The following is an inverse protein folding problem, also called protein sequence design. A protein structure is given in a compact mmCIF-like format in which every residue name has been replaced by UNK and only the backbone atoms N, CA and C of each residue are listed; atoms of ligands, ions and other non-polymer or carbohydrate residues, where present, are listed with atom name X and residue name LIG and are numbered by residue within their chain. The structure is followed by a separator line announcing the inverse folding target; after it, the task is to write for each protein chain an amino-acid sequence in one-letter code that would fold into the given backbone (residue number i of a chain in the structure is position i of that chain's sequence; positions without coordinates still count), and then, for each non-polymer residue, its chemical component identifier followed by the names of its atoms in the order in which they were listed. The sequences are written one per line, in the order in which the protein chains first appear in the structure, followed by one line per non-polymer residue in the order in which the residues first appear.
data_IF_264762744094
#
_entry.id   IF_264762744094
#
_cell.length_a   1.000
_cell.length_b   1.000
_cell.length_c   1.000
_cell.angle_alpha   90.00
_cell.angle_beta   90.00
_cell.angle_gamma   90.00
#
_symmetry.space_group_name_H-M   'P 1'
#
loop_
_entity.id
_entity.type
_entity.pdbx_description
1 polymer ?
#
# COMPACT_ATOMS: atom_id res chain seq x y z
N UNK A 1 12.30 -50.15 -45.80
CA UNK A 1 11.49 -48.82 -45.42
C UNK A 1 12.20 -47.58 -45.37
N UNK A 2 11.28 -46.61 -45.73
CA UNK A 2 12.46 -45.49 -46.27
C UNK A 2 12.39 -44.79 -44.84
N UNK A 3 13.30 -44.93 -44.04
CA UNK A 3 13.41 -43.13 -43.12
C UNK A 3 12.70 -42.42 -42.85
N UNK A 4 13.00 -41.59 -43.41
CA UNK A 4 11.96 -40.07 -44.09
C UNK A 4 10.79 -40.51 -43.92
N UNK A 5 9.99 -41.21 -44.22
CA UNK A 5 8.65 -41.06 -44.12
C UNK A 5 7.81 -41.47 -42.49
N UNK A 6 8.70 -42.13 -41.91
CA UNK A 6 8.69 -42.93 -40.69
C UNK A 6 8.78 -41.55 -39.62
N UNK A 7 10.13 -40.56 -40.01
CA UNK A 7 10.52 -38.81 -39.32
C UNK A 7 9.26 -38.30 -40.03
N UNK A 8 8.58 -38.12 -41.13
CA UNK A 8 7.87 -37.21 -41.28
C UNK A 8 6.25 -36.86 -40.57
N UNK A 9 6.06 -38.17 -40.35
CA UNK A 9 4.65 -38.62 -39.34
C UNK A 9 4.65 -38.87 -38.40
N UNK A 10 6.08 -38.84 -37.36
CA UNK A 10 6.44 -38.54 -36.35
C UNK A 10 6.47 -37.11 -35.84
N UNK A 11 7.09 -36.48 -37.05
CA UNK A 11 6.70 -34.87 -36.98
C UNK A 11 5.74 -34.16 -36.50
N UNK A 12 4.58 -34.74 -37.86
CA UNK A 12 2.91 -34.83 -37.58
C UNK A 12 2.53 -34.49 -36.46
N UNK A 13 2.98 -35.54 -35.88
CA UNK A 13 2.42 -36.09 -34.23
C UNK A 13 2.31 -34.86 -33.24
N UNK A 14 4.29 -34.71 -33.28
CA UNK A 14 4.43 -33.44 -32.75
C UNK A 14 4.32 -32.60 -32.76
N UNK A 15 3.81 -31.95 -33.91
CA UNK A 15 3.49 -30.24 -34.33
C UNK A 15 1.69 -30.77 -33.51
N UNK A 16 1.29 -32.06 -33.62
CA UNK A 16 0.01 -31.77 -33.38
C UNK A 16 -0.36 -31.65 -31.94
N UNK A 17 0.30 -32.32 -31.10
CA UNK A 17 0.56 -32.27 -30.12
C UNK A 17 1.01 -30.88 -29.45
N UNK A 18 1.56 -30.21 -29.82
CA UNK A 18 1.97 -29.07 -29.55
C UNK A 18 1.32 -27.58 -29.72
N UNK A 19 0.16 -28.44 -30.70
CA UNK A 19 -0.98 -27.20 -30.74
C UNK A 19 -2.21 -27.64 -29.75
N UNK A 20 -2.38 -28.57 -29.76
CA UNK A 20 -3.19 -29.40 -28.55
C UNK A 20 -2.79 -28.24 -26.91
N UNK A 21 -1.49 -28.94 -26.95
CA UNK A 21 -0.63 -28.06 -25.43
C UNK A 21 -0.79 -26.70 -25.71
N UNK A 22 -0.43 -25.79 -26.41
CA UNK A 22 -0.81 -24.54 -26.63
C UNK A 22 -2.09 -24.06 -26.71
N UNK A 23 -3.31 -24.97 -27.02
CA UNK A 23 -4.35 -24.47 -27.13
C UNK A 23 -4.98 -24.25 -25.37
N UNK A 24 -4.56 -25.72 -24.66
CA UNK A 24 -4.83 -25.94 -23.53
C UNK A 24 -4.52 -24.96 -22.47
N UNK A 25 -3.24 -24.34 -22.70
CA UNK A 25 -2.25 -23.39 -21.70
C UNK A 25 -3.18 -21.87 -21.98
N UNK A 26 -3.85 -21.55 -22.99
CA UNK A 26 -4.37 -20.55 -23.54
C UNK A 26 -5.81 -20.66 -22.76
N UNK A 27 -6.53 -21.72 -22.68
CA UNK A 27 -7.97 -21.94 -22.02
C UNK A 27 -7.12 -21.79 -20.60
N UNK A 28 -6.08 -22.36 -19.92
CA UNK A 28 -5.84 -22.38 -18.50
C UNK A 28 -5.85 -20.90 -18.00
N UNK A 29 -4.84 -19.88 -18.91
CA UNK A 29 -4.32 -19.12 -18.80
C UNK A 29 -6.10 -17.83 -18.84
N UNK A 30 -6.78 -17.85 -19.79
CA UNK A 30 -8.19 -17.31 -19.60
C UNK A 30 -8.29 -17.64 -18.79
N UNK A 31 -8.99 -18.77 -17.91
CA UNK A 31 -9.55 -19.47 -16.69
C UNK A 31 -9.24 -18.62 -15.64
N UNK A 32 -7.62 -18.58 -15.40
CA UNK A 32 -7.48 -17.88 -14.39
C UNK A 32 -7.71 -16.75 -14.21
N UNK A 33 -7.36 -16.09 -15.04
CA UNK A 33 -7.23 -14.39 -15.61
C UNK A 33 -9.50 -14.15 -14.84
N UNK A 34 -10.34 -14.73 -15.76
CA UNK A 34 -11.49 -14.49 -15.07
C UNK A 34 -11.49 -14.97 -13.35
N UNK A 35 -10.87 -16.09 -12.95
CA UNK A 35 -10.92 -15.96 -11.81
C UNK A 35 -10.34 -15.19 -10.87
N UNK A 36 -9.61 -14.49 -11.08
CA UNK A 36 -8.63 -13.63 -10.30
C UNK A 36 -9.85 -12.09 -10.86
N UNK A 37 -10.17 -11.92 -11.75
CA UNK A 37 -11.14 -10.71 -11.96
C UNK A 37 -12.41 -10.71 -10.77
N UNK A 38 -12.65 -11.99 -10.51
CA UNK A 38 -13.69 -12.30 -9.63
C UNK A 38 -13.57 -12.55 -8.16
N UNK A 39 -12.47 -12.86 -7.60
CA UNK A 39 -11.71 -12.27 -6.74
C UNK A 39 -11.37 -11.26 -6.40
N UNK A 40 -11.09 -10.06 -7.11
CA UNK A 40 -10.68 -8.72 -7.23
C UNK A 40 -12.11 -8.14 -6.91
N UNK A 41 -12.80 -8.20 -7.81
CA UNK A 41 -14.55 -7.43 -7.27
C UNK A 41 -14.87 -7.93 -5.86
N UNK A 42 -14.61 -9.39 -5.59
CA UNK A 42 -15.19 -9.77 -4.29
C UNK A 42 -14.21 -8.90 -3.19
N UNK A 43 -12.77 -8.98 -2.99
CA UNK A 43 -12.23 -8.18 -2.41
C UNK A 43 -12.61 -6.43 -2.21
N UNK A 44 -12.35 -6.15 -3.31
CA UNK A 44 -12.98 -4.50 -3.23
C UNK A 44 -14.43 -4.60 -2.89
N UNK A 45 -15.48 -5.43 -2.47
CA UNK A 45 -16.82 -5.46 -2.02
C UNK A 45 -16.69 -5.83 -0.36
N UNK A 46 -15.48 -6.57 0.00
CA UNK A 46 -14.86 -7.28 1.14
C UNK A 46 -14.41 -5.87 1.66
N UNK A 47 -13.48 -5.17 1.33
CA UNK A 47 -13.22 -3.65 1.57
C UNK A 47 -14.30 -2.61 1.75
N UNK A 48 -14.90 -2.58 1.25
CA UNK A 48 -16.31 -0.89 1.21
C UNK A 48 -16.80 -1.64 2.35
N UNK A 49 -17.31 -3.15 2.78
CA UNK A 49 -17.99 -3.72 3.88
C UNK A 49 -17.46 -3.17 5.04
N UNK A 50 -16.03 -3.74 5.01
CA UNK A 50 -15.13 -3.00 6.36
C UNK A 50 -15.02 -1.96 6.43
N UNK A 51 -14.80 -0.88 5.36
CA UNK A 51 -14.67 0.52 5.66
C UNK A 51 -16.70 1.01 6.51
N UNK A 52 -17.85 0.35 5.93
CA UNK A 52 -19.03 0.85 6.47
C UNK A 52 -18.70 0.42 7.96
N UNK A 53 -18.53 -0.79 7.96
CA UNK A 53 -18.29 -1.58 9.53
C UNK A 53 -17.14 -0.61 10.61
N UNK A 54 -16.31 -0.33 9.81
CA UNK A 54 -15.56 0.91 10.78
C UNK A 54 -15.99 2.08 11.03
N UNK A 55 -16.48 2.88 9.38
CA UNK A 55 -17.54 3.67 10.22
C UNK A 55 -18.10 3.92 11.15
N UNK A 56 -18.95 2.93 11.06
CA UNK A 56 -20.06 2.16 12.27
C UNK A 56 -19.83 2.34 13.43
N UNK A 57 -18.22 1.24 14.04
CA UNK A 57 -17.99 1.39 14.99
C UNK A 57 -17.31 2.94 15.58
N UNK A 58 -16.82 3.32 15.05
CA UNK A 58 -15.76 4.79 15.00
C UNK A 58 -17.19 5.59 15.42
N UNK A 59 -18.20 5.76 15.18
CA UNK A 59 -19.51 6.42 15.46
C UNK A 59 -20.38 5.89 16.81
N UNK A 60 -20.42 4.79 16.93
CA UNK A 60 -21.07 4.40 17.88
C UNK A 60 -19.81 4.38 19.25
N UNK A 61 -18.73 3.91 18.87
CA UNK A 61 -18.19 4.72 20.33
C UNK A 61 -17.88 6.18 20.78
N UNK A 62 -18.01 6.94 20.01
CA UNK A 62 -18.20 7.99 20.17
C UNK A 62 -19.49 8.48 20.97
N UNK A 63 -20.75 7.98 20.03
CA UNK A 63 -21.55 8.25 21.19
C UNK A 63 -22.05 7.13 22.52
N UNK A 64 -20.61 6.11 22.92
CA UNK A 64 -20.81 5.76 23.88
C UNK A 64 -20.20 5.81 25.32
N UNK A 65 -19.22 7.04 24.46
CA UNK A 65 -18.12 7.62 25.46
C UNK A 65 -16.98 6.52 26.27
N UNK A 66 -17.03 5.18 25.38
CA UNK A 66 -15.92 4.24 25.97
C UNK A 66 -14.86 4.67 25.03
N UNK A 67 -13.51 4.76 26.04
CA UNK A 67 -12.24 4.82 25.26
C UNK A 67 -11.85 3.68 24.43
N UNK A 68 -12.17 2.09 24.67
CA UNK A 68 -12.16 1.09 23.74
C UNK A 68 -12.83 -0.01 23.64
N UNK A 69 -13.43 -0.43 23.24
CA UNK A 69 -13.86 -1.94 22.81
C UNK A 69 -13.08 -2.85 22.58
N UNK A 70 -12.75 -3.82 24.00
CA UNK A 70 -12.39 -5.29 23.52
C UNK A 70 -13.11 -6.11 23.05
N UNK A 71 -12.72 -6.74 21.63
CA UNK A 71 -13.63 -7.63 20.99
C UNK A 71 -13.36 -9.47 21.88
N UNK A 72 -13.75 -10.22 21.56
CA UNK A 72 -14.10 -11.64 22.27
C UNK A 72 -12.71 -12.70 21.63
N UNK A 73 -12.44 -12.12 20.47
CA UNK A 73 -11.02 -12.72 19.82
C UNK A 73 -10.07 -12.04 18.79
N UNK A 74 -8.83 -12.12 19.50
CA UNK A 74 -7.70 -11.59 18.89
C UNK A 74 -7.73 -10.24 19.43
N UNK A 75 -6.41 -9.41 19.43
CA UNK A 75 -6.16 -7.97 19.99
C UNK A 75 -6.90 -6.81 18.77
N UNK A 76 -7.71 -6.01 19.32
CA UNK A 76 -8.33 -4.79 18.49
C UNK A 76 -7.49 -4.06 19.22
N UNK A 77 -6.59 -3.06 18.70
CA UNK A 77 -5.91 -1.78 19.64
C UNK A 77 -6.69 -0.61 18.46
N UNK A 78 -7.18 0.33 19.86
CA UNK A 78 -6.84 1.74 18.77
C UNK A 78 -5.61 1.80 18.97
N UNK A 79 -5.54 2.36 18.02
CA UNK A 79 -3.75 3.32 17.91
C UNK A 79 -4.56 5.01 17.71
N UNK A 80 -4.02 5.70 18.33
CA UNK A 80 -3.52 7.20 18.29
C UNK A 80 -3.10 7.09 16.53
N UNK A 81 -3.21 7.87 15.78
CA UNK A 81 -2.98 8.20 14.39
C UNK A 81 -1.70 8.68 14.76
N UNK A 82 -0.61 8.63 13.64
CA UNK A 82 0.42 9.43 14.09
C UNK A 82 0.12 10.43 14.30
N UNK A 83 0.90 11.44 14.95
CA UNK A 83 0.07 12.99 15.06
C UNK A 83 0.54 13.66 14.03
N UNK A 84 -0.75 14.47 13.32
CA UNK A 84 -0.62 15.08 11.83
C UNK A 84 1.13 16.22 12.32
N UNK A 85 1.94 15.78 10.92
CA UNK A 85 2.98 16.66 10.69
C UNK A 85 2.40 18.25 10.07
N UNK A 86 2.53 18.94 10.24
CA UNK A 86 2.09 20.26 9.22
C UNK A 86 3.00 21.65 9.41
N UNK A 87 3.74 21.46 8.10
CA UNK A 87 4.51 22.81 7.53
C UNK A 87 3.79 24.12 7.87
N UNK A 88 4.13 24.93 8.67
CA UNK A 88 3.85 26.60 8.58
C UNK A 88 4.30 27.36 7.54
N UNK A 89 5.13 27.21 7.44
CA UNK A 89 6.32 27.80 6.27
C UNK A 89 6.66 27.11 5.51
N UNK A 90 6.38 26.84 4.08
CA UNK A 90 7.42 26.19 3.72
C UNK A 90 9.31 26.79 2.93
N UNK A 91 9.15 27.86 3.47
CA UNK A 91 10.36 28.71 2.89
C UNK A 91 11.19 28.73 4.38
N UNK A 92 11.01 28.79 5.45
CA UNK A 92 11.56 29.26 6.72
C UNK A 92 12.22 27.46 6.66
N UNK A 93 11.26 26.60 6.94
CA UNK A 93 11.43 25.06 7.10
C UNK A 93 12.54 24.50 6.18
N UNK A 94 12.92 25.08 5.14
CA UNK A 94 13.61 25.44 4.01
C UNK A 94 15.21 25.76 4.23
N UNK A 95 15.30 26.82 5.37
CA UNK A 95 16.22 27.75 5.66
C UNK A 95 16.49 27.03 7.03
N UNK A 96 16.15 26.62 7.77
CA UNK A 96 16.52 25.52 9.07
C UNK A 96 16.72 24.19 8.81
N UNK A 97 16.48 24.00 7.44
CA UNK A 97 16.94 22.81 7.04
C UNK A 97 18.49 23.35 6.78
N UNK A 98 18.53 23.88 6.03
CA UNK A 98 20.25 24.61 5.82
C UNK A 98 21.15 25.12 6.79
N UNK A 99 20.31 25.42 7.81
CA UNK A 99 21.00 25.30 9.25
C UNK A 99 21.47 24.52 9.90
N UNK A 100 20.52 24.21 10.28
CA UNK A 100 20.89 22.79 11.82
C UNK A 100 21.14 21.33 10.80
N UNK A 101 20.86 21.28 9.90
CA UNK A 101 20.66 19.95 8.85
C UNK A 101 21.58 20.06 7.59
N UNK A 102 23.08 20.63 7.77
CA UNK A 102 23.95 20.64 6.88
C UNK A 102 24.38 19.68 5.95
N UNK A 103 24.29 18.16 6.19
CA UNK A 103 24.78 17.21 5.80
C UNK A 103 23.70 16.62 5.18
N UNK A 104 22.10 16.78 5.56
CA UNK A 104 20.62 16.72 4.54
C UNK A 104 20.66 17.57 3.69
N UNK A 105 20.97 18.70 3.18
CA UNK A 105 20.79 19.66 2.53
C UNK A 105 21.48 18.86 0.45
N UNK A 106 22.32 18.41 1.03
CA UNK A 106 23.02 17.24 -0.13
C UNK A 106 22.02 16.86 -0.82
N UNK A 107 21.13 15.74 0.30
CA UNK A 107 20.75 14.83 0.14
C UNK A 107 19.23 15.19 -0.61
N UNK A 108 18.56 16.48 -0.46
CA UNK A 108 17.20 17.12 -0.40
C UNK A 108 17.24 17.98 -1.85
N UNK A 109 19.05 18.47 -2.08
CA UNK A 109 19.16 19.16 -3.21
C UNK A 109 19.25 17.92 -4.42
N UNK A 110 19.27 16.82 -3.94
CA UNK A 110 19.56 15.43 -4.97
C UNK A 110 18.10 14.71 -5.44
N UNK A 111 17.33 14.99 -4.63
CA UNK A 111 15.57 14.52 -4.43
C UNK A 111 15.02 15.63 -5.45
N UNK A 112 15.29 16.71 -5.68
CA UNK A 112 14.10 17.75 -5.86
C UNK A 112 14.87 19.01 -6.66
N UNK A 113 15.08 19.25 -8.34
CA UNK A 113 14.61 20.36 -8.39
C UNK A 113 13.23 21.19 -8.02
N UNK A 114 12.51 20.76 -7.46
CA UNK A 114 11.83 21.87 -7.31
C UNK A 114 11.35 21.07 -5.86
N UNK A 115 11.50 21.92 -4.24
CA UNK A 115 11.10 21.28 -3.18
C UNK A 115 9.77 21.54 -3.12
N UNK A 116 8.91 20.77 -3.47
CA UNK A 116 7.66 20.67 -3.43
C UNK A 116 6.81 19.99 -1.97
N UNK A 117 5.80 20.54 -1.59
CA UNK A 117 5.25 20.47 0.16
C UNK A 117 5.28 18.91 0.45
N UNK A 118 4.74 17.76 -0.74
CA UNK A 118 4.92 16.45 -1.01
C UNK A 118 6.03 16.04 -0.86
N UNK A 119 7.26 16.43 -1.10
CA UNK A 119 8.56 15.43 -0.79
C UNK A 119 8.90 15.83 0.53
N UNK A 120 8.68 17.00 1.21
CA UNK A 120 8.93 17.25 2.90
C UNK A 120 8.47 16.10 3.18
N UNK A 121 6.54 15.86 3.15
CA UNK A 121 5.92 15.48 3.93
C UNK A 121 6.40 13.99 4.09
N UNK A 122 6.78 13.43 2.32
CA UNK A 122 7.58 12.06 2.55
C UNK A 122 8.39 11.59 3.58
N UNK A 123 9.43 12.67 3.83
CA UNK A 123 10.86 12.42 4.57
C UNK A 123 10.23 12.94 6.13
N UNK A 124 9.24 13.36 6.31
CA UNK A 124 8.76 13.10 8.02
C UNK A 124 8.29 12.30 8.19
N UNK A 125 7.47 11.58 7.00
CA UNK A 125 6.94 10.62 7.23
C UNK A 125 7.59 8.91 7.55
N UNK A 126 8.87 9.19 6.78
CA UNK A 126 9.66 8.52 7.01
C UNK A 126 10.50 7.89 8.16
N UNK A 127 10.15 9.62 9.19
CA UNK A 127 11.22 9.49 10.46
C UNK A 127 12.70 9.68 9.92
N UNK A 128 12.95 10.20 9.04
CA UNK A 128 14.42 9.95 8.57
C UNK A 128 14.60 11.45 9.13
N UNK A 129 13.78 12.63 9.52
CA UNK A 129 13.87 14.15 9.79
C UNK A 129 13.21 13.67 11.76
N UNK A 130 14.14 14.16 12.74
CA UNK A 130 13.50 14.20 13.87
C UNK A 130 12.96 15.83 13.98
N UNK A 131 11.60 16.09 14.23
CA UNK A 131 10.45 17.08 13.67
C UNK A 131 11.05 17.99 15.09
N UNK A 132 11.48 17.87 16.14
CA UNK A 132 11.80 18.49 17.25
C UNK A 132 12.73 19.57 16.80
N UNK A 133 13.82 19.38 15.90
CA UNK A 133 14.66 20.07 15.31
C UNK A 133 14.23 21.46 14.90
N UNK A 134 12.81 21.71 13.97
CA UNK A 134 12.46 22.64 13.18
C UNK A 134 10.92 23.33 13.79
N UNK A 135 11.56 24.23 14.39
CA UNK A 135 9.89 25.43 14.91
C UNK A 135 9.47 26.15 13.78
N UNK A 136 9.03 25.83 12.48
CA UNK A 136 8.22 25.41 11.53
C UNK A 136 7.74 24.62 11.44
N UNK A 137 7.35 23.19 12.33
CA UNK A 137 6.68 22.07 11.90
C UNK A 137 5.61 21.88 13.17
N UNK A 138 4.46 21.82 13.37
CA UNK A 138 4.05 21.34 14.21
C UNK A 138 3.51 20.07 14.33
N UNK A 139 3.26 19.71 15.50
CA UNK A 139 2.88 17.93 15.61
C UNK A 139 1.69 18.40 16.45
N UNK A 140 0.43 17.78 15.28
CA UNK A 140 -0.85 17.81 15.90
C UNK A 140 -1.35 16.63 16.10
N UNK A 141 -2.19 16.21 17.64
CA UNK A 141 -2.38 15.24 18.30
C UNK A 141 -3.61 14.66 16.98
N UNK A 142 -3.73 13.52 16.51
CA UNK A 142 -4.58 13.16 15.68
C UNK A 142 -5.99 12.50 16.37
N UNK A 143 -7.17 12.08 15.99
CA UNK A 143 -7.85 11.28 16.77
C UNK A 143 -8.05 9.84 16.29
N UNK A 144 -8.24 8.76 17.73
CA UNK A 144 -8.11 7.84 17.75
C UNK A 144 -8.82 7.08 16.88
N UNK A 145 -7.93 6.50 15.90
CA UNK A 145 -8.37 5.56 14.71
C UNK A 145 -8.70 4.00 15.02
N UNK A 146 -9.48 3.27 15.12
CA UNK A 146 -9.64 2.15 14.73
C UNK A 146 -8.63 1.30 13.89
N UNK A 147 -7.85 0.39 14.37
CA UNK A 147 -6.96 -0.15 13.67
C UNK A 147 -6.72 -1.49 13.97
N UNK A 148 -7.54 -2.84 13.21
CA UNK A 148 -7.16 -4.03 13.50
C UNK A 148 -5.91 -4.69 13.06
N UNK A 149 -5.43 -5.29 14.01
CA UNK A 149 -4.20 -6.21 13.01
C UNK A 149 -4.77 -7.63 12.94
N UNK A 150 -4.95 -8.45 11.52
CA UNK A 150 -5.32 -9.89 11.72
C UNK A 150 -3.36 -10.68 11.98
N UNK A 151 -3.56 -11.36 12.69
CA UNK A 151 -2.33 -12.13 13.26
C UNK A 151 -2.86 -13.23 12.39
N UNK A 152 -3.00 -13.27 11.04
CA UNK A 152 -3.07 -14.54 10.66
C UNK A 152 -1.73 -15.20 9.14
#
# INVERSE_FOLDING_TARGET
MNNSKIYKESIGKLLKETDDIVFEIRNLRRDNRNATMENDKKIAELEKKLAGTEATMEKTLVESKEDAIKPKCGWAHFRAMKDKIVIKDEKKTIEEFKVKLPSFVEKLIKISESIRKSGLNKLLESGEIRIEILDSVDKVPQERKFEYKYTG
#
